data_IF_400433924938
#
_entry.id   IF_400433924938
#
_cell.length_a   1.000
_cell.length_b   1.000
_cell.length_c   1.000
_cell.angle_alpha   90.00
_cell.angle_beta   90.00
_cell.angle_gamma   90.00
#
_symmetry.space_group_name_H-M   'P 1'
#
loop_
_entity.id
_entity.type
_entity.pdbx_description
1 polymer ?
#
# COMPACT_ATOMS: atom_id res chain seq x y z
N UNK A 1 -13.84 -16.80 4.05
CA UNK A 1 -14.04 -16.72 5.68
C UNK A 1 -14.73 -15.73 5.77
N UNK A 2 -16.59 -15.80 6.41
CA UNK A 2 -17.33 -14.97 6.56
C UNK A 2 -17.33 -14.65 7.82
N UNK A 3 -17.32 -12.81 8.26
CA UNK A 3 -16.79 -12.27 9.06
C UNK A 3 -17.75 -10.84 9.32
N UNK A 4 -18.65 -10.82 9.81
CA UNK A 4 -20.14 -10.09 10.09
C UNK A 4 -21.35 -10.25 8.93
N UNK A 5 -20.76 -10.32 7.55
CA UNK A 5 -21.58 -10.11 6.31
C UNK A 5 -21.43 -11.57 5.81
N UNK A 6 -22.81 -12.07 5.15
CA UNK A 6 -22.69 -13.41 4.95
C UNK A 6 -22.16 -13.07 2.91
N UNK A 7 -22.34 -11.91 2.40
CA UNK A 7 -22.09 -11.85 1.29
C UNK A 7 -20.08 -11.61 1.44
N UNK A 8 -19.87 -11.95 0.45
CA UNK A 8 -18.56 -12.98 0.12
C UNK A 8 -17.78 -11.48 0.21
N UNK A 9 -18.31 -10.13 -0.76
CA UNK A 9 -16.94 -8.98 -1.46
C UNK A 9 -17.37 -8.57 0.04
N UNK A 10 -18.14 -7.97 0.93
CA UNK A 10 -18.40 -7.27 2.19
C UNK A 10 -17.43 -8.21 3.31
N UNK A 11 -17.95 -9.09 3.15
CA UNK A 11 -16.89 -9.88 4.45
C UNK A 11 -15.54 -9.97 3.98
N UNK A 12 -15.25 -10.26 2.11
CA UNK A 12 -13.63 -10.29 2.19
C UNK A 12 -13.26 -8.93 2.17
N UNK A 13 -13.77 -7.65 2.39
CA UNK A 13 -13.35 -6.32 2.28
C UNK A 13 -13.13 -5.85 4.15
N UNK A 14 -13.77 -6.39 4.75
CA UNK A 14 -13.85 -6.32 6.37
C UNK A 14 -12.72 -7.24 6.85
N UNK A 15 -12.19 -7.96 6.47
CA UNK A 15 -11.68 -8.84 6.67
C UNK A 15 -10.27 -8.53 6.01
N UNK A 16 -10.17 -7.93 5.07
CA UNK A 16 -8.39 -6.72 4.76
C UNK A 16 -8.48 -5.63 4.87
N UNK A 17 -9.87 -5.01 5.98
CA UNK A 17 -9.35 -4.10 6.93
C UNK A 17 -9.20 -4.28 8.12
N UNK A 18 -9.76 -5.27 8.77
CA UNK A 18 -8.90 -5.84 10.09
C UNK A 18 -7.74 -6.59 10.04
N UNK A 19 -6.85 -7.20 8.58
CA UNK A 19 -5.77 -7.68 8.59
C UNK A 19 -4.76 -6.90 8.80
N UNK A 20 -5.11 -5.42 8.59
CA UNK A 20 -4.12 -4.24 8.88
C UNK A 20 -4.11 -3.96 10.42
N UNK A 21 -4.58 -4.65 11.10
CA UNK A 21 -4.52 -4.60 12.63
C UNK A 21 -3.07 -4.94 13.02
N UNK A 22 -2.67 -6.25 12.60
CA UNK A 22 -0.82 -6.29 12.45
C UNK A 22 0.11 -5.44 12.19
N UNK A 23 -0.29 -4.80 11.77
CA UNK A 23 0.81 -3.70 11.50
C UNK A 23 0.21 -2.15 11.80
N UNK A 24 -0.60 -2.23 12.76
CA UNK A 24 -1.52 -1.06 13.94
C UNK A 24 -2.53 -0.22 12.39
N UNK A 25 -2.26 -0.84 11.30
CA UNK A 25 -3.52 0.24 10.16
C UNK A 25 -4.88 -0.03 10.70
N UNK A 26 -5.42 -0.90 11.35
CA UNK A 26 -7.03 -1.13 11.98
C UNK A 26 -6.65 -1.34 13.35
N UNK A 27 -7.77 -0.66 13.89
CA UNK A 27 -8.51 -1.59 15.47
C UNK A 27 -9.82 -2.75 14.89
N UNK A 28 -9.64 -3.36 15.90
CA UNK A 28 -10.85 -4.82 15.47
C UNK A 28 -11.80 -3.91 16.20
N UNK A 29 -11.95 -3.14 17.47
CA UNK A 29 -13.13 -2.76 17.74
C UNK A 29 -13.99 -1.29 17.04
N UNK A 30 -12.83 -0.69 16.13
CA UNK A 30 -13.56 0.03 15.28
C UNK A 30 -13.96 -0.82 14.17
N UNK A 31 -13.16 -1.72 13.94
CA UNK A 31 -13.97 -2.48 12.36
C UNK A 31 -15.22 -2.94 12.73
N UNK A 32 -15.00 -3.95 13.77
CA UNK A 32 -16.32 -4.16 13.86
C UNK A 32 -17.75 -3.22 14.19
N UNK A 33 -17.55 -2.48 15.01
CA UNK A 33 -18.49 -1.44 15.35
C UNK A 33 -18.99 -0.64 14.48
N UNK A 34 -18.03 -0.71 12.95
CA UNK A 34 -18.63 0.43 11.88
C UNK A 34 -19.19 -1.40 10.92
N UNK A 35 -19.04 -2.08 10.98
CA UNK A 35 -19.39 -3.19 10.18
C UNK A 35 -20.69 -3.26 10.65
N UNK A 36 -20.84 -3.66 11.99
CA UNK A 36 -22.23 -3.76 12.72
C UNK A 36 -23.08 -2.32 12.39
N UNK A 37 -22.82 -1.72 11.82
CA UNK A 37 -23.63 -0.29 11.40
C UNK A 37 -24.22 -0.37 9.97
N UNK A 38 -23.32 -1.19 8.89
CA UNK A 38 -23.70 -1.20 7.53
C UNK A 38 -24.47 -2.24 7.34
N UNK A 39 -25.27 -1.75 6.44
CA UNK A 39 -26.82 -2.68 5.69
C UNK A 39 -26.18 -3.45 5.10
N UNK A 40 -26.20 -4.97 5.13
CA UNK A 40 -25.62 -6.05 4.03
C UNK A 40 -25.87 -5.45 2.58
N UNK A 41 -25.32 -5.86 1.53
CA UNK A 41 -25.56 -6.00 0.05
C UNK A 41 -25.86 -4.22 -0.13
N UNK A 42 -25.77 -3.30 0.58
CA UNK A 42 -25.71 -2.13 0.18
C UNK A 42 -24.65 -1.34 0.13
N UNK A 43 -23.73 -1.04 -0.73
CA UNK A 43 -22.70 -0.01 -1.13
C UNK A 43 -22.68 1.48 -0.62
N UNK A 44 -23.89 2.34 -0.41
CA UNK A 44 -23.44 3.06 0.13
C UNK A 44 -23.62 3.42 1.62
N UNK A 45 -24.40 2.65 2.39
CA UNK A 45 -24.26 1.91 4.00
C UNK A 45 -22.69 1.98 4.37
N UNK A 46 -22.30 0.98 2.90
CA UNK A 46 -20.74 1.18 3.46
C UNK A 46 -19.58 2.09 3.59
N UNK A 47 -19.85 3.07 2.46
CA UNK A 47 -19.34 4.00 2.03
C UNK A 47 -19.47 4.97 3.12
N UNK A 48 -20.69 5.41 3.51
CA UNK A 48 -20.72 5.98 4.74
C UNK A 48 -20.81 5.67 5.79
N UNK A 49 -20.58 4.69 6.35
CA UNK A 49 -19.93 4.20 7.80
C UNK A 49 -18.91 4.23 8.31
N UNK A 50 -18.02 3.81 7.07
CA UNK A 50 -16.61 3.70 6.62
C UNK A 50 -16.16 5.21 6.73
N UNK A 51 -16.39 6.09 6.15
CA UNK A 51 -16.05 7.31 5.95
C UNK A 51 -16.18 8.09 7.40
N UNK A 52 -17.28 7.59 8.01
CA UNK A 52 -17.33 8.10 9.18
C UNK A 52 -16.45 7.90 10.29
N UNK A 53 -15.96 6.47 10.07
CA UNK A 53 -15.23 6.22 11.32
C UNK A 53 -13.82 6.96 11.14
N UNK A 54 -13.64 6.90 9.34
CA UNK A 54 -11.99 7.26 9.53
C UNK A 54 -12.24 9.10 9.34
N UNK A 55 -12.98 9.33 9.03
CA UNK A 55 -13.39 11.08 9.74
C UNK A 55 -13.17 11.25 11.36
N UNK A 56 -13.57 10.41 12.32
CA UNK A 56 -13.54 10.33 13.62
C UNK A 56 -12.04 10.18 13.71
N UNK A 57 -11.45 8.80 13.37
CA UNK A 57 -10.39 8.33 13.45
C UNK A 57 -9.16 9.66 13.03
N UNK A 58 -9.15 10.00 11.85
CA UNK A 58 -8.33 11.57 11.49
C UNK A 58 -8.65 12.18 12.65
N UNK A 59 -9.81 13.03 13.00
CA UNK A 59 -9.94 14.20 13.94
C UNK A 59 -9.04 13.92 15.30
N UNK A 60 -9.18 12.36 15.78
CA UNK A 60 -8.37 12.17 17.04
C UNK A 60 -6.56 11.92 16.56
N UNK A 61 -6.12 11.62 15.53
CA UNK A 61 -5.15 11.93 14.87
C UNK A 61 -4.79 13.53 15.09
N UNK A 62 -5.38 14.54 14.23
CA UNK A 62 -5.09 16.12 14.43
C UNK A 62 -4.83 16.57 15.86
N UNK A 63 -5.81 15.67 16.69
CA UNK A 63 -6.17 15.95 18.38
C UNK A 63 -4.59 15.64 18.72
N UNK A 64 -4.21 14.48 18.84
CA UNK A 64 -3.02 14.42 18.82
C UNK A 64 -1.85 14.93 18.96
N UNK A 65 -2.03 15.09 17.52
CA UNK A 65 -0.38 15.67 17.12
C UNK A 65 -0.44 17.09 17.59
N UNK A 66 -1.29 17.92 17.29
CA UNK A 66 -1.73 19.08 18.35
C UNK A 66 -1.07 19.36 19.89
N UNK A 67 -1.48 18.33 20.43
CA UNK A 67 -0.92 17.36 21.72
C UNK A 67 0.43 16.98 21.73
N UNK A 68 1.27 16.99 20.86
CA UNK A 68 2.26 16.63 20.86
C UNK A 68 2.64 15.41 21.18
N UNK A 69 1.11 14.48 20.93
CA UNK A 69 1.84 13.15 21.03
C UNK A 69 1.65 12.43 19.59
N UNK A 70 3.24 12.28 19.28
CA UNK A 70 3.18 11.79 18.25
C UNK A 70 3.02 10.03 18.03
N UNK A 71 3.37 9.30 18.69
CA UNK A 71 2.88 8.06 18.68
C UNK A 71 1.74 7.80 18.35
N UNK A 72 0.69 8.55 19.51
CA UNK A 72 -0.87 8.02 19.27
C UNK A 72 -1.13 8.87 17.95
N UNK A 73 -0.59 10.06 17.35
CA UNK A 73 -1.26 10.54 16.32
C UNK A 73 -1.02 10.25 15.33
N UNK A 74 0.54 9.51 14.68
CA UNK A 74 0.93 8.73 13.68
C UNK A 74 0.39 7.18 13.70
N UNK A 75 -0.31 6.39 14.62
CA UNK A 75 -0.80 5.17 14.93
C UNK A 75 -2.19 5.27 14.36
N UNK A 76 -3.26 6.53 14.73
CA UNK A 76 -4.47 7.32 14.36
C UNK A 76 -4.57 7.50 12.92
N UNK A 77 -3.64 8.48 12.40
CA UNK A 77 -3.58 8.38 11.16
C UNK A 77 -3.23 7.53 10.44
N UNK A 78 -2.55 6.15 10.15
CA UNK A 78 -2.05 5.18 9.77
C UNK A 78 -3.46 4.38 10.08
N UNK A 79 -4.96 4.38 10.76
CA UNK A 79 -5.77 3.84 10.72
C UNK A 79 -7.19 4.82 9.51
N UNK A 80 -6.63 6.05 9.94
CA UNK A 80 -7.27 6.72 9.36
C UNK A 80 -7.31 6.73 7.76
N UNK A 81 -5.89 6.55 7.28
CA UNK A 81 -5.34 6.40 5.93
C UNK A 81 -6.18 4.83 5.50
N UNK A 82 -6.33 4.06 6.12
CA UNK A 82 -6.60 2.45 6.04
C UNK A 82 -7.84 2.45 5.69
N UNK A 83 -8.87 3.50 6.91
CA UNK A 83 -10.15 3.50 6.57
C UNK A 83 -10.48 4.57 5.29
N UNK A 84 -10.37 5.39 4.73
CA UNK A 84 -10.50 5.97 4.10
C UNK A 84 -10.34 5.20 2.82
N UNK A 85 -9.35 4.26 2.85
CA UNK A 85 -9.27 3.33 1.52
C UNK A 85 -10.38 2.27 1.63
N UNK A 86 -10.57 2.11 2.76
CA UNK A 86 -11.63 0.76 2.58
C UNK A 86 -13.15 1.22 2.85
N UNK A 87 -13.13 2.86 2.54
CA UNK A 87 -14.73 3.46 2.68
C UNK A 87 -14.74 3.62 0.98
N UNK A 88 -14.08 3.96 0.16
CA UNK A 88 -13.83 4.48 -1.59
C UNK A 88 -14.19 3.01 -2.23
N UNK A 89 -13.77 1.74 -1.73
CA UNK A 89 -13.65 0.51 -2.54
C UNK A 89 -14.81 0.06 -2.86
N UNK A 90 -16.15 0.33 -2.71
CA UNK A 90 -17.03 -0.23 -2.91
C UNK A 90 -18.09 0.54 -4.20
N UNK A 91 -17.64 2.03 -4.58
CA UNK A 91 -17.88 3.24 -5.09
C UNK A 91 -17.24 1.85 -6.57
N UNK A 92 -18.05 1.78 -6.89
CA UNK A 92 -17.52 0.81 -8.38
C UNK A 92 -18.11 1.78 -10.13
N UNK A 93 -18.39 3.18 -9.71
CA UNK A 93 -18.79 4.16 -10.88
C UNK A 93 -17.28 5.02 -10.79
N UNK A 94 -16.10 4.48 -11.52
CA UNK A 94 -15.73 5.53 -11.77
C UNK A 94 -15.46 6.65 -12.31
N UNK A 95 -16.34 7.45 -12.56
CA UNK A 95 -16.72 9.01 -12.58
C UNK A 95 -17.10 9.78 -11.16
N UNK A 96 -17.64 8.40 -9.86
CA UNK A 96 -17.82 9.26 -8.71
C UNK A 96 -17.15 10.05 -8.47
N UNK A 97 -17.00 11.38 -7.93
CA UNK A 97 -16.11 12.17 -7.43
C UNK A 97 -15.48 11.99 -6.37
N UNK A 98 -16.76 11.03 -5.30
CA UNK A 98 -16.37 10.77 -3.67
C UNK A 98 -14.56 9.83 -3.57
N UNK A 99 -14.81 8.87 -4.93
CA UNK A 99 -13.68 8.32 -5.12
C UNK A 99 -12.30 9.19 -5.52
N UNK A 100 -12.00 10.38 -5.96
CA UNK A 100 -10.86 11.15 -5.57
C UNK A 100 -10.80 11.78 -4.05
N UNK A 101 -11.91 12.35 -4.06
CA UNK A 101 -11.95 12.88 -2.76
C UNK A 101 -11.37 12.02 -1.44
N UNK A 102 -12.19 10.64 -1.30
CA UNK A 102 -11.60 9.94 -0.25
C UNK A 102 -10.38 9.01 -0.44
N UNK A 103 -9.90 9.00 -1.60
CA UNK A 103 -8.57 8.38 -1.84
C UNK A 103 -7.92 9.36 -1.46
N UNK A 104 -7.46 10.99 -1.83
CA UNK A 104 -6.90 11.91 -1.51
C UNK A 104 -6.80 11.80 -0.02
N UNK A 105 -7.86 12.19 0.36
CA UNK A 105 -7.62 11.93 1.97
C UNK A 105 -6.72 11.06 2.77
N UNK A 106 -7.24 9.42 2.08
CA UNK A 106 -6.30 8.21 2.32
C UNK A 106 -4.86 8.77 2.36
N UNK A 107 -4.42 9.18 0.85
CA UNK A 107 -3.11 9.51 1.04
C UNK A 107 -2.08 10.52 2.01
N UNK A 108 -3.63 11.56 2.36
CA UNK A 108 -2.84 12.94 3.25
C UNK A 108 -2.54 12.21 4.90
N UNK A 109 -3.51 11.12 5.22
CA UNK A 109 -3.62 10.71 6.54
C UNK A 109 -1.41 9.94 6.14
N UNK A 110 -1.73 8.82 5.16
CA UNK A 110 -0.47 8.84 5.18
C UNK A 110 0.92 9.45 5.04
N UNK A 111 0.82 10.63 4.39
CA UNK A 111 1.56 11.45 4.48
C UNK A 111 2.03 11.65 6.05
N UNK A 112 1.35 12.27 6.56
CA UNK A 112 1.43 12.34 8.08
C UNK A 112 2.18 11.18 8.92
N UNK A 113 2.03 10.14 8.82
CA UNK A 113 2.45 8.92 9.18
C UNK A 113 3.74 9.01 8.83
N UNK A 114 4.31 8.75 7.37
CA UNK A 114 5.93 9.42 6.61
C UNK A 114 6.13 9.99 7.46
N UNK A 115 5.69 11.50 8.33
CA UNK A 115 6.58 12.46 8.93
C UNK A 115 6.87 12.14 9.96
N UNK A 116 6.42 11.44 10.89
CA UNK A 116 6.24 10.97 12.19
C UNK A 116 6.40 9.73 12.53
N UNK A 117 7.57 9.23 11.35
CA UNK A 117 7.98 7.83 11.61
C UNK A 117 9.94 8.24 11.86
N UNK A 118 10.72 7.48 12.58
CA UNK A 118 12.04 7.93 12.62
C UNK A 118 12.83 6.59 12.28
N UNK A 119 13.46 6.39 11.32
CA UNK A 119 13.58 7.48 10.20
C UNK A 119 12.21 7.76 9.55
N UNK A 120 12.04 9.03 8.78
CA UNK A 120 10.94 9.70 7.77
C UNK A 120 10.78 8.58 6.74
N UNK A 121 9.72 7.93 6.30
CA UNK A 121 9.10 7.45 5.46
C UNK A 121 9.08 8.56 4.36
N UNK A 122 9.92 8.46 3.24
CA UNK A 122 10.06 9.07 2.24
C UNK A 122 9.68 8.75 1.10
N UNK A 123 8.05 10.44 0.33
CA UNK A 123 7.99 9.93 -0.58
C UNK A 123 8.72 10.10 -1.92
N UNK A 124 8.48 9.54 -2.68
CA UNK A 124 9.65 9.17 -3.79
C UNK A 124 8.60 9.15 -5.27
N UNK A 125 9.40 9.89 -6.29
CA UNK A 125 9.27 9.95 -7.60
C UNK A 125 9.83 9.20 -7.94
N UNK A 126 9.98 8.03 -9.38
CA UNK A 126 10.86 7.17 -9.91
C UNK A 126 10.85 7.77 -11.41
N UNK A 127 11.75 7.90 -12.21
CA UNK A 127 11.73 8.19 -13.23
C UNK A 127 11.56 6.94 -14.10
N UNK A 128 10.17 6.90 -14.80
CA UNK A 128 9.78 6.14 -16.19
C UNK A 128 9.07 6.97 -17.10
N UNK A 129 10.34 6.38 -18.23
CA UNK A 129 9.60 7.37 -19.81
C UNK A 129 9.74 8.68 -19.66
N UNK A 130 8.75 8.95 -19.81
CA UNK A 130 8.57 10.58 -19.83
C UNK A 130 7.40 11.02 -19.08
N UNK A 131 7.07 10.52 -17.82
CA UNK A 131 6.93 10.64 -16.28
C UNK A 131 7.38 9.83 -15.53
N UNK A 132 6.85 10.02 -14.27
CA UNK A 132 7.33 9.37 -12.68
C UNK A 132 6.35 8.24 -12.50
N UNK A 133 6.79 7.07 -11.38
CA UNK A 133 5.84 6.78 -10.86
C UNK A 133 6.11 6.91 -9.28
N UNK A 134 4.84 6.85 -8.46
CA UNK A 134 5.17 7.36 -7.05
C UNK A 134 5.02 5.74 -6.09
N UNK A 135 6.32 6.61 -5.22
CA UNK A 135 6.36 5.60 -4.18
C UNK A 135 6.69 5.91 -3.04
N UNK A 136 6.93 5.22 -1.88
CA UNK A 136 7.85 5.44 -0.80
C UNK A 136 8.54 4.85 -0.53
N UNK A 137 9.61 5.33 0.07
CA UNK A 137 11.18 4.64 0.11
C UNK A 137 11.09 4.22 1.70
N UNK A 138 11.21 3.34 2.63
CA UNK A 138 11.66 3.28 3.77
C UNK A 138 12.70 2.55 4.31
N UNK A 139 13.70 3.11 5.03
CA UNK A 139 14.68 2.84 5.52
C UNK A 139 15.08 2.84 6.71
N UNK A 140 15.90 1.41 7.25
CA UNK A 140 15.80 0.79 8.33
C UNK A 140 16.49 1.61 8.93
N UNK A 141 16.80 2.00 10.65
CA UNK A 141 17.32 2.40 11.17
C UNK A 141 19.00 2.49 11.91
N UNK A 142 19.77 3.03 10.87
CA UNK A 142 21.42 2.90 11.17
C UNK A 142 21.94 2.73 12.65
N UNK A 143 20.98 3.51 13.49
CA UNK A 143 21.83 3.23 14.76
C UNK A 143 21.04 1.49 15.22
N UNK A 144 20.25 0.98 14.59
CA UNK A 144 19.62 -0.30 15.37
C UNK A 144 20.34 -1.59 14.33
N UNK A 145 21.01 -0.97 13.16
CA UNK A 145 21.85 -1.52 12.58
C UNK A 145 23.21 -1.40 12.03
N UNK A 146 24.32 -1.39 12.68
CA UNK A 146 25.04 -1.17 12.46
C UNK A 146 25.63 -1.38 10.92
N UNK A 147 25.98 -0.29 10.39
CA UNK A 147 26.94 0.35 8.94
C UNK A 147 27.11 -1.13 8.11
N UNK A 148 26.19 -1.75 7.23
CA UNK A 148 26.35 -2.72 6.56
C UNK A 148 25.57 -2.17 5.35
N UNK A 149 26.16 -2.84 4.40
CA UNK A 149 25.02 -3.17 3.19
C UNK A 149 24.35 -3.76 3.52
N UNK A 150 22.56 -3.53 2.83
CA UNK A 150 21.68 -4.02 3.31
C UNK A 150 20.84 -4.52 1.87
N UNK A 151 20.18 -5.60 2.03
CA UNK A 151 19.05 -6.10 1.41
C UNK A 151 18.06 -4.78 0.97
N UNK A 152 17.29 -5.23 -0.05
CA UNK A 152 16.28 -4.00 -0.74
C UNK A 152 15.16 -4.66 -0.46
N UNK A 153 13.96 -4.84 0.06
CA UNK A 153 12.72 -5.06 -0.74
C UNK A 153 11.65 -4.61 -1.51
N UNK A 154 11.65 -4.72 -2.94
CA UNK A 154 10.54 -3.84 -3.68
C UNK A 154 9.26 -4.56 -3.91
N UNK A 155 8.19 -3.43 -3.84
CA UNK A 155 7.15 -4.12 -3.65
C UNK A 155 5.92 -3.61 -4.05
N UNK A 156 5.32 -3.91 -5.00
CA UNK A 156 3.96 -3.72 -5.66
C UNK A 156 2.61 -3.92 -5.35
N UNK A 157 1.59 -3.52 -5.59
CA UNK A 157 0.28 -4.16 -5.48
C UNK A 157 -0.23 -5.23 -6.67
N UNK A 158 -1.21 -5.04 -6.47
CA UNK A 158 -1.94 -5.89 -7.74
C UNK A 158 -3.12 -4.80 -8.77
N UNK A 159 -4.29 -5.06 -8.44
CA UNK A 159 -5.42 -4.49 -9.42
C UNK A 159 -5.60 -3.36 -8.43
N UNK A 160 -6.20 -3.91 -7.52
CA UNK A 160 -6.82 -2.70 -6.47
C UNK A 160 -6.10 -2.14 -5.39
N UNK A 161 -5.05 -2.52 -5.10
CA UNK A 161 -4.07 -1.88 -4.41
C UNK A 161 -3.98 -0.06 -4.32
N UNK A 162 -3.77 0.34 -2.89
CA UNK A 162 -3.48 1.91 -2.98
C UNK A 162 -1.83 1.62 -2.56
N UNK A 163 -1.55 2.44 -3.08
CA UNK A 163 0.19 2.70 -2.39
C UNK A 163 0.58 2.64 -0.74
N UNK A 164 -0.18 3.37 -0.38
CA UNK A 164 -0.35 3.47 0.90
C UNK A 164 -0.72 1.80 2.09
N UNK A 165 -1.60 1.30 1.23
CA UNK A 165 -1.76 -0.06 1.61
C UNK A 165 -0.32 -1.24 1.92
N UNK A 166 0.41 -0.98 1.05
CA UNK A 166 1.87 -1.55 0.68
C UNK A 166 2.60 -1.49 2.01
N UNK A 167 2.26 -0.62 2.94
CA UNK A 167 3.51 -0.67 4.01
C UNK A 167 3.04 -1.91 4.70
N UNK A 168 2.35 -2.50 4.62
CA UNK A 168 2.08 -3.48 5.59
C UNK A 168 3.35 -4.86 5.48
N UNK A 169 4.03 -4.57 4.18
CA UNK A 169 4.56 -5.35 3.44
C UNK A 169 6.07 -4.24 4.28
N UNK A 170 5.97 -3.57 4.25
CA UNK A 170 7.47 -2.43 4.41
C UNK A 170 7.64 -2.56 6.02
N UNK A 171 7.09 -2.56 6.71
CA UNK A 171 6.77 -2.45 8.40
C UNK A 171 7.63 -3.32 8.73
N UNK A 172 7.19 -4.98 8.47
CA UNK A 172 7.61 -6.14 8.73
C UNK A 172 9.18 -6.18 8.08
N UNK A 173 9.39 -5.91 6.73
CA UNK A 173 10.98 -5.70 5.97
C UNK A 173 11.50 -4.74 7.21
N UNK A 174 11.47 -3.98 7.22
CA UNK A 174 12.23 -3.11 8.10
C UNK A 174 12.44 -3.57 9.57
N UNK A 175 11.65 -4.83 10.28
CA UNK A 175 12.12 -5.30 11.71
C UNK A 175 13.10 -6.05 11.38
N UNK A 176 13.32 -6.53 10.14
CA UNK A 176 13.93 -7.38 9.28
C UNK A 176 15.73 -7.05 8.58
N UNK A 177 15.52 -5.98 8.99
CA UNK A 177 16.52 -4.85 8.11
C UNK A 177 17.14 -4.82 6.70
N UNK A 178 15.61 -5.02 6.32
CA UNK A 178 15.47 -4.45 4.87
C UNK A 178 15.03 -2.99 4.75
N UNK A 179 15.68 -2.41 3.76
CA UNK A 179 15.37 -0.92 3.05
C UNK A 179 13.91 -1.73 2.81
N UNK A 180 12.86 -1.08 1.96
CA UNK A 180 12.24 -1.08 1.20
C UNK A 180 11.55 -0.14 0.39
N UNK A 181 11.16 -0.24 -0.84
CA UNK A 181 10.81 0.74 -1.85
C UNK A 181 9.18 -0.06 -2.46
N UNK A 182 7.99 0.31 -2.24
CA UNK A 182 6.75 0.10 -2.58
C UNK A 182 6.87 1.62 -3.55
N UNK A 183 5.83 1.31 -4.18
CA UNK A 183 5.22 1.84 -5.38
C UNK A 183 3.90 1.59 -6.06
N UNK A 184 3.59 2.36 -7.08
CA UNK A 184 2.30 2.13 -8.18
C UNK A 184 3.22 1.96 -9.35
N UNK A 185 2.56 1.21 -10.52
CA UNK A 185 3.16 1.20 -11.65
C UNK A 185 1.80 1.53 -12.39
N UNK A 186 1.98 1.45 -14.08
CA UNK A 186 1.01 1.56 -15.26
C UNK A 186 -0.20 0.80 -14.60
N UNK A 187 -1.39 1.10 -15.13
CA UNK A 187 -2.64 0.28 -14.50
C UNK A 187 -3.12 0.22 -12.79
N UNK A 188 -2.35 0.84 -11.93
CA UNK A 188 -2.54 0.78 -10.57
C UNK A 188 -2.94 2.36 -10.02
N UNK A 189 -3.34 2.27 -8.96
CA UNK A 189 -3.56 3.41 -7.84
C UNK A 189 -3.51 4.93 -8.84
N UNK A 190 -2.91 5.49 -7.99
CA UNK A 190 -2.29 6.98 -9.23
C UNK A 190 -1.69 7.19 -10.24
N UNK A 191 -1.37 5.90 -10.83
CA UNK A 191 -1.25 6.37 -12.11
C UNK A 191 -2.17 6.17 -13.39
N UNK A 192 -3.06 4.63 -12.90
CA UNK A 192 -4.56 4.84 -13.53
C UNK A 192 -5.03 6.10 -13.45
N UNK A 193 -5.23 6.58 -12.17
CA UNK A 193 -6.48 7.52 -12.04
C UNK A 193 -6.22 8.89 -12.36
N UNK A 194 -4.58 9.23 -11.92
CA UNK A 194 -4.12 10.85 -12.48
C UNK A 194 -3.24 10.57 -13.77
N UNK A 195 -2.49 9.85 -14.06
CA UNK A 195 -1.49 9.75 -15.46
C UNK A 195 -2.50 9.03 -16.59
N UNK A 196 -3.71 8.28 -16.34
CA UNK A 196 -4.09 7.76 -17.49
C UNK A 196 -3.01 6.74 -18.07
N UNK A 197 -2.14 6.00 -17.50
CA UNK A 197 -1.77 5.19 -18.18
C UNK A 197 -1.98 3.51 -17.53
N UNK A 198 -2.55 3.20 -18.62
CA UNK A 198 -2.87 1.15 -18.31
C UNK A 198 -1.55 0.58 -18.06
N UNK A 199 -2.59 -0.67 -17.76
CA UNK A 199 -1.57 -1.93 -17.54
C UNK A 199 -0.64 -2.38 -18.73
N UNK A 200 0.18 -2.95 -18.61
CA UNK A 200 0.85 -3.45 -19.51
C UNK A 200 1.39 -4.71 -19.21
N UNK A 201 1.81 -5.62 -20.46
CA UNK A 201 1.98 -6.99 -20.41
C UNK A 201 3.32 -7.46 -20.19
N UNK A 202 4.35 -6.41 -20.30
CA UNK A 202 5.78 -6.59 -20.02
C UNK A 202 5.92 -6.13 -19.07
N UNK A 203 5.68 -6.32 -17.79
CA UNK A 203 5.92 -5.85 -16.32
C UNK A 203 7.84 -5.41 -16.43
N UNK A 204 8.29 -6.33 -17.06
CA UNK A 204 10.03 -6.20 -16.81
C UNK A 204 10.21 -4.84 -17.26
N UNK A 205 9.60 -4.14 -17.80
CA UNK A 205 9.58 -2.91 -18.29
C UNK A 205 9.11 -1.55 -17.24
N UNK A 206 8.82 -2.28 -16.01
CA UNK A 206 8.16 -1.25 -15.18
C UNK A 206 9.29 -1.34 -14.52
N UNK A 207 9.82 -2.61 -13.84
CA UNK A 207 10.58 -2.94 -12.62
C UNK A 207 12.34 -2.90 -12.91
N UNK A 208 12.70 -2.76 -14.01
CA UNK A 208 14.21 -2.56 -14.64
C UNK A 208 14.04 -1.01 -14.30
N UNK A 209 13.40 0.23 -14.37
CA UNK A 209 13.68 1.21 -13.94
C UNK A 209 13.54 1.51 -12.65
N UNK A 210 12.88 0.89 -11.80
CA UNK A 210 12.34 0.78 -9.88
C UNK A 210 13.73 -0.10 -9.69
N UNK A 211 14.36 -0.77 -10.28
CA UNK A 211 15.55 -1.29 -9.92
C UNK A 211 16.69 -0.43 -9.98
N UNK A 212 16.83 0.09 -11.09
CA UNK A 212 17.82 1.34 -11.25
C UNK A 212 17.62 2.58 -10.54
N UNK A 213 16.39 3.00 -10.19
CA UNK A 213 16.21 4.41 -9.33
C UNK A 213 16.30 3.78 -7.52
N UNK A 214 16.62 2.75 -7.00
CA UNK A 214 16.73 2.27 -5.95
C UNK A 214 18.05 1.97 -5.74
N UNK A 215 18.72 1.67 -7.24
CA UNK A 215 20.60 1.02 -6.95
C UNK A 215 20.83 2.74 -6.96
N UNK A 216 20.37 4.16 -7.50
CA UNK A 216 21.05 4.86 -7.21
C UNK A 216 20.79 5.96 -6.16
N UNK A 217 19.57 5.65 -5.88
CA UNK A 217 19.23 6.45 -4.53
C UNK A 217 19.99 5.58 -3.24
N UNK A 218 19.93 4.01 -3.31
CA UNK A 218 20.41 3.63 -2.05
C UNK A 218 21.77 3.01 -2.29
N UNK A 219 22.48 3.14 -3.79
CA UNK A 219 23.62 2.34 -3.68
C UNK A 219 24.65 2.45 -3.03
N UNK A 220 24.97 3.27 -2.09
CA UNK A 220 25.81 3.39 -0.37
C UNK A 220 25.13 2.32 0.37
N UNK A 221 24.11 1.97 0.87
CA UNK A 221 23.62 1.83 1.79
C UNK A 221 22.47 0.28 1.61
N UNK A 222 22.96 -0.19 -0.01
CA UNK A 222 21.58 -1.42 -0.22
C UNK A 222 23.03 -2.26 -1.11
N UNK A 223 23.38 -3.71 -0.77
CA UNK A 223 23.65 -4.26 -1.55
C UNK A 223 22.90 -4.76 -2.72
N UNK A 224 24.10 -4.90 -4.10
CA UNK A 224 22.86 -4.47 -5.48
C UNK A 224 22.97 -6.42 -5.66
N UNK A 225 23.56 -7.22 -4.80
CA UNK A 225 23.19 -8.72 -4.79
C UNK A 225 22.33 -8.94 -4.06
N UNK A 226 21.51 -8.23 -3.48
CA UNK A 226 20.41 -8.80 -2.46
C UNK A 226 18.82 -8.09 -2.64
N UNK A 227 18.37 -7.92 -3.66
CA UNK A 227 17.04 -7.33 -4.46
C UNK A 227 15.85 -7.97 -4.37
N UNK A 228 15.08 -8.05 -3.66
CA UNK A 228 13.99 -8.89 -3.86
C UNK A 228 12.42 -8.44 -4.44
N UNK A 229 11.63 -8.83 -5.26
CA UNK A 229 10.38 -8.18 -5.33
C UNK A 229 9.61 -8.68 -4.78
N UNK A 230 8.55 -7.88 -4.53
CA UNK A 230 7.36 -8.83 -4.19
C UNK A 230 6.02 -8.19 -4.90
N UNK A 231 5.26 -8.98 -5.21
CA UNK A 231 4.16 -8.81 -5.43
C UNK A 231 2.56 -8.97 -5.05
N UNK A 232 1.48 -8.24 -5.09
CA UNK A 232 0.42 -8.52 -4.02
C UNK A 232 -0.46 -9.07 -4.95
N UNK A 233 -1.53 -9.98 -4.75
CA UNK A 233 -2.46 -10.01 -5.76
C UNK A 233 -2.23 -10.31 -7.06
N UNK A 234 -2.55 -10.11 -8.28
CA UNK A 234 -2.39 -9.57 -9.57
C UNK A 234 -1.21 -9.48 -9.32
N UNK A 235 -0.26 -8.54 -8.67
CA UNK A 235 0.86 -8.25 -8.81
C UNK A 235 1.91 -9.21 -8.64
N UNK A 236 1.78 -10.76 -8.12
CA UNK A 236 1.93 -11.75 -7.97
C UNK A 236 2.53 -12.22 -9.20
N UNK A 237 1.46 -12.04 -10.43
CA UNK A 237 1.68 -12.81 -11.79
C UNK A 237 2.71 -11.49 -12.55
N UNK A 238 2.56 -10.58 -12.22
CA UNK A 238 3.81 -9.39 -12.49
C UNK A 238 4.47 -9.40 -11.92
N UNK A 239 5.15 -9.73 -10.75
CA UNK A 239 6.38 -9.97 -10.36
C UNK A 239 6.89 -11.37 -11.20
N UNK A 240 6.31 -12.28 -11.35
CA UNK A 240 6.79 -13.27 -11.79
C UNK A 240 7.13 -13.01 -12.94
N UNK A 241 6.45 -12.27 -14.03
CA UNK A 241 6.88 -11.97 -15.21
C UNK A 241 8.07 -11.31 -15.25
N UNK A 242 7.96 -10.21 -14.52
CA UNK A 242 9.04 -9.30 -14.36
C UNK A 242 10.52 -9.73 -13.66
N UNK A 243 10.62 -11.34 -13.02
CA UNK A 243 11.55 -11.48 -13.01
C UNK A 243 12.39 -12.83 -13.56
N UNK A 244 11.27 -13.57 -14.66
CA UNK A 244 11.85 -13.98 -16.16
C UNK A 244 12.83 -12.99 -16.52
N UNK A 245 13.14 -11.79 -16.95
CA UNK A 245 13.92 -10.85 -17.71
C UNK A 245 15.17 -9.73 -16.75
N UNK A 246 14.55 -9.12 -15.36
CA UNK A 246 15.30 -8.70 -14.31
C UNK A 246 15.85 -9.74 -13.64
N UNK A 247 17.52 -10.12 -14.01
CA UNK A 247 18.50 -10.52 -13.46
C UNK A 247 19.17 -10.14 -12.47
N UNK A 248 18.87 -8.90 -11.92
CA UNK A 248 19.55 -8.14 -10.69
C UNK A 248 18.45 -8.67 -9.50
N UNK A 249 17.28 -9.34 -9.68
CA UNK A 249 16.26 -9.63 -8.66
C UNK A 249 16.88 -11.17 -8.45
N UNK A 250 17.35 -11.23 -6.90
CA UNK A 250 17.67 -12.87 -6.25
C UNK A 250 16.85 -13.40 -5.58
N UNK A 251 15.62 -12.81 -5.22
CA UNK A 251 14.27 -13.43 -4.78
C UNK A 251 12.67 -12.68 -4.82
N UNK A 252 11.93 -13.50 -5.17
CA UNK A 252 10.65 -13.22 -5.93
C UNK A 252 9.68 -13.80 -5.04
N UNK A 253 8.57 -12.62 -4.98
CA UNK A 253 7.65 -13.35 -3.78
C UNK A 253 6.61 -13.32 -3.85
N UNK A 254 5.44 -13.79 -4.57
CA UNK A 254 4.04 -14.50 -5.27
C UNK A 254 3.05 -14.01 -3.73
N UNK A 255 2.89 -12.72 -3.29
CA UNK A 255 1.95 -12.78 -2.47
C UNK A 255 0.55 -13.03 -3.08
N UNK A 256 -0.14 -14.26 -3.17
CA UNK A 256 -0.85 -14.57 -4.12
C UNK A 256 -0.02 -14.07 -5.54
N UNK A 257 -0.79 -14.86 -6.46
CA UNK A 257 -0.69 -14.78 -7.57
C UNK A 257 -1.85 -16.14 -8.58
N UNK A 258 -1.48 -15.96 -9.93
CA UNK A 258 -2.16 -16.81 -11.18
C UNK A 258 -1.08 -17.49 -11.75
N UNK A 259 -1.33 -18.57 -12.12
CA UNK A 259 -0.52 -19.06 -13.13
C UNK A 259 -0.51 -18.34 -14.71
N UNK A 260 -2.34 -18.70 -14.56
CA UNK A 260 -2.47 -17.74 -15.82
C UNK A 260 -3.71 -16.73 -15.75
N UNK A 261 -3.05 -15.03 -16.06
CA UNK A 261 -3.83 -14.50 -16.08
C UNK A 261 -5.64 -14.26 -16.79
N UNK A 262 -5.55 -14.92 -17.89
CA UNK A 262 -7.00 -15.35 -18.87
C UNK A 262 -7.32 -15.91 -17.69
N UNK A 263 -7.08 -17.08 -17.21
CA UNK A 263 -7.82 -18.87 -16.37
C UNK A 263 -8.56 -18.12 -15.47
N UNK A 264 -7.95 -17.01 -14.67
CA UNK A 264 -7.85 -16.34 -13.72
C UNK A 264 -9.30 -14.95 -13.68
N UNK A 265 -9.09 -15.02 -14.75
CA UNK A 265 -10.27 -13.23 -14.76
C UNK A 265 -11.13 -13.59 -16.13
N UNK A 266 -11.36 -14.91 -16.76
CA UNK A 266 -12.62 -15.18 -17.47
C UNK A 266 -13.64 -16.03 -16.49
#
# INVERSE_FOLDING_TARGET
MKVVFQDPTFSLQLLRAISETYNKGADIGECLSTAYRIKEGDFESWYIEWLKTAKRVHKYADECLASGHDISAREAYLRASNYYRVAEFLLIDPEDPRIQTTWGMSKQCFAEVAKLFSPRFEPVQIPYEETSLPGYLYRVDEKKYANRSRPILIVHGGFDSTLEELYTSAAPALERGYNCLTFEGPGQGGVIRKQKIPFRYDWEKVISPVVDYALTRLGDVIDPKRIALMGISMGGYLAARAAAFEHRLTACILYNGVYDGYDALA
#
